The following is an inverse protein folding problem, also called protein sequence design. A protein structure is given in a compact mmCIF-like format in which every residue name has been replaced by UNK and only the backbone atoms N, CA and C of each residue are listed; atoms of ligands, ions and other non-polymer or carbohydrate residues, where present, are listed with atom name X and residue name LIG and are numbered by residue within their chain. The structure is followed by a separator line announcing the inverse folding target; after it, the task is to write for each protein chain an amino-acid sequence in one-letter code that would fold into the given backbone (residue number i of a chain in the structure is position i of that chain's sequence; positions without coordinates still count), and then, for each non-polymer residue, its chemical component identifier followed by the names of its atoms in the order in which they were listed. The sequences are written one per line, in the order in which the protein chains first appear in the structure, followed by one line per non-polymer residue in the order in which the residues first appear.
data_IF_098780582540
#
_entry.id   IF_098780582540
#
_cell.length_a   1.000
_cell.length_b   1.000
_cell.length_c   1.000
_cell.angle_alpha   90.00
_cell.angle_beta   90.00
_cell.angle_gamma   90.00
#
_symmetry.space_group_name_H-M   'P 1'
#
loop_
_entity.id
_entity.type
_entity.pdbx_description
1 polymer ?
#
# COMPACT_ATOMS: atom_id res chain seq x y z
N UNK A 1 18.33 7.66 41.96
CA UNK A 1 17.64 7.53 39.99
C UNK A 1 17.08 6.37 39.14
N UNK A 2 16.78 5.14 40.01
CA UNK A 2 16.18 4.47 39.28
C UNK A 2 14.67 4.23 39.35
N UNK A 3 13.72 4.77 40.61
CA UNK A 3 12.39 4.73 40.13
C UNK A 3 11.91 5.49 39.32
N UNK A 4 12.31 6.23 38.77
CA UNK A 4 11.89 7.17 37.99
C UNK A 4 12.18 6.60 36.21
N UNK A 5 13.87 6.60 36.52
CA UNK A 5 13.85 5.51 35.11
C UNK A 5 12.98 4.08 34.46
N UNK A 6 12.69 3.21 35.83
CA UNK A 6 11.91 1.99 35.39
C UNK A 6 10.17 2.54 35.42
N UNK A 7 10.10 3.55 35.69
CA UNK A 7 8.51 3.82 35.56
C UNK A 7 8.27 4.48 34.49
N UNK A 8 9.68 5.42 34.04
CA UNK A 8 9.81 5.62 32.55
C UNK A 8 10.01 4.44 31.38
N UNK A 9 10.62 3.69 31.73
CA UNK A 9 10.39 2.01 30.87
C UNK A 9 9.38 1.30 30.76
N UNK A 10 9.08 1.40 31.76
CA UNK A 10 6.89 0.78 31.93
C UNK A 10 5.92 1.15 31.45
N UNK A 11 5.71 3.11 31.23
CA UNK A 11 5.38 3.81 30.26
C UNK A 11 5.66 3.47 28.46
N UNK A 12 7.06 3.76 28.09
CA UNK A 12 7.68 3.76 26.80
C UNK A 12 6.70 2.09 26.40
N UNK A 13 7.02 0.91 27.05
CA UNK A 13 6.27 -0.33 26.64
C UNK A 13 5.20 -0.74 26.04
N UNK A 14 4.47 0.48 27.07
CA UNK A 14 3.34 0.34 26.97
C UNK A 14 2.41 0.80 26.23
N UNK A 15 3.26 1.57 25.54
CA UNK A 15 3.29 2.70 24.18
C UNK A 15 3.86 2.31 22.85
N UNK A 16 4.93 1.40 23.08
CA UNK A 16 5.55 0.70 22.02
C UNK A 16 4.69 -0.25 21.23
N UNK A 17 4.25 0.05 19.62
CA UNK A 17 3.66 -0.65 18.96
C UNK A 17 4.56 -2.33 18.49
N UNK A 18 3.74 -3.65 18.24
CA UNK A 18 4.70 -4.83 17.37
C UNK A 18 4.42 -4.09 16.16
N UNK A 19 5.24 -5.20 15.32
CA UNK A 19 5.67 -4.83 13.91
C UNK A 19 4.05 -4.88 13.13
N UNK A 20 2.93 -5.70 13.67
CA UNK A 20 2.05 -5.87 13.20
C UNK A 20 0.75 -4.91 13.30
N UNK A 21 0.69 -4.60 14.18
CA UNK A 21 -0.12 -3.27 14.79
C UNK A 21 0.50 -1.87 13.79
N UNK A 22 1.62 -1.88 13.71
CA UNK A 22 2.52 -0.39 13.34
C UNK A 22 2.16 -0.77 11.60
N UNK A 23 2.25 -2.22 10.74
CA UNK A 23 1.88 -2.05 9.63
C UNK A 23 0.28 -2.15 9.51
N UNK A 24 -0.44 -2.05 10.16
CA UNK A 24 -1.97 -2.04 10.26
C UNK A 24 -2.01 -0.55 10.09
N UNK A 25 -1.60 0.18 11.17
CA UNK A 25 -1.52 1.99 11.01
C UNK A 25 -1.12 2.50 9.92
N UNK A 26 -0.21 1.77 9.77
CA UNK A 26 0.31 2.31 8.11
C UNK A 26 -0.98 2.61 7.19
N UNK A 27 -1.08 1.13 6.79
CA UNK A 27 -1.99 1.12 6.09
C UNK A 27 -3.32 1.97 5.98
N UNK A 28 -3.82 1.93 7.07
CA UNK A 28 -4.91 2.51 7.85
C UNK A 28 -4.76 3.71 7.82
N UNK A 29 -3.95 4.70 8.00
CA UNK A 29 -3.49 5.78 7.19
C UNK A 29 -3.06 6.36 6.61
N UNK A 30 -2.90 5.31 5.10
CA UNK A 30 -3.27 5.60 3.54
C UNK A 30 -4.75 6.01 3.20
N UNK A 31 -5.65 5.64 3.53
CA UNK A 31 -6.94 5.65 3.57
C UNK A 31 -8.11 6.66 4.44
N UNK A 32 -7.90 6.80 5.73
CA UNK A 32 -8.17 7.37 6.41
C UNK A 32 -7.00 8.05 7.58
N UNK A 33 -8.03 9.36 8.22
CA UNK A 33 -6.91 10.19 9.13
C UNK A 33 -6.62 9.52 10.67
N UNK A 34 -5.41 8.84 11.15
CA UNK A 34 -5.55 8.42 12.09
C UNK A 34 -5.45 9.23 13.58
N UNK A 35 -6.01 9.31 14.43
CA UNK A 35 -6.07 9.47 15.72
C UNK A 35 -4.89 9.93 15.83
N UNK A 36 -4.45 11.08 16.84
CA UNK A 36 -3.47 11.78 17.94
C UNK A 36 -2.94 10.88 18.40
N UNK A 37 -3.37 10.01 19.02
CA UNK A 37 -2.45 9.10 19.61
C UNK A 37 -1.36 8.25 19.25
N UNK A 38 -2.75 7.33 18.04
CA UNK A 38 -1.84 6.43 17.44
C UNK A 38 -1.02 6.83 16.16
N UNK A 39 -0.61 8.10 15.61
CA UNK A 39 0.19 8.78 15.35
C UNK A 39 1.16 9.14 15.80
N UNK A 40 1.06 9.50 17.09
CA UNK A 40 2.05 9.21 18.15
C UNK A 40 2.67 7.69 18.20
N UNK A 41 2.19 6.87 18.61
CA UNK A 41 2.38 6.04 18.45
C UNK A 41 3.71 5.18 17.31
N UNK A 42 2.61 5.20 16.24
CA UNK A 42 2.73 4.79 15.26
C UNK A 42 4.72 5.64 14.69
N UNK A 43 4.85 7.10 15.10
CA UNK A 43 5.63 7.62 14.97
C UNK A 43 7.36 7.51 15.27
N UNK A 44 6.58 7.20 16.76
CA UNK A 44 7.78 6.19 17.63
C UNK A 44 8.32 5.21 17.22
N UNK A 45 7.28 4.14 16.99
CA UNK A 45 7.94 3.11 16.42
C UNK A 45 8.84 3.17 14.77
N UNK A 46 8.56 3.92 13.99
CA UNK A 46 8.99 3.99 12.58
C UNK A 46 10.38 4.88 13.12
N UNK A 47 10.51 5.39 14.00
CA UNK A 47 11.79 6.08 14.49
C UNK A 47 12.88 4.61 15.24
N UNK A 48 12.27 3.52 15.60
CA UNK A 48 12.93 2.50 16.16
C UNK A 48 13.29 1.34 15.33
N UNK A 49 12.35 1.14 14.42
CA UNK A 49 12.05 -0.05 13.42
C UNK A 49 12.32 0.18 11.79
N UNK A 50 13.42 -0.09 11.22
CA UNK A 50 13.82 0.24 10.03
C UNK A 50 13.10 -0.55 9.31
N UNK A 51 12.32 -1.95 9.06
CA UNK A 51 11.46 -2.51 8.55
C UNK A 51 10.01 -2.23 8.27
N UNK A 52 9.45 -1.39 9.50
CA UNK A 52 8.20 -0.67 8.89
C UNK A 52 8.23 0.38 8.16
N UNK A 53 9.68 1.33 8.54
CA UNK A 53 10.01 2.11 7.86
C UNK A 53 9.98 2.23 6.25
N UNK A 54 10.61 1.26 6.25
CA UNK A 54 10.63 0.83 4.74
C UNK A 54 9.42 0.19 4.00
N UNK A 55 8.38 -0.66 5.00
CA UNK A 55 7.50 -0.50 4.71
C UNK A 55 6.12 0.81 4.45
N UNK A 56 6.39 1.20 4.98
CA UNK A 56 5.90 2.62 4.95
C UNK A 56 6.27 3.76 3.43
N UNK A 57 6.67 3.55 3.76
CA UNK A 57 8.13 4.12 2.18
C UNK A 57 7.21 3.46 1.04
N UNK A 58 7.13 2.21 1.29
CA UNK A 58 6.71 1.53 -0.26
C UNK A 58 5.71 1.41 -0.09
N UNK A 59 4.65 1.63 0.87
CA UNK A 59 3.21 1.42 0.87
C UNK A 59 2.59 2.93 0.07
N UNK A 60 3.17 3.95 0.79
CA UNK A 60 3.09 5.30 0.27
C UNK A 60 3.51 5.26 -1.77
N UNK A 61 4.94 4.43 -2.16
CA UNK A 61 5.30 4.54 -3.20
C UNK A 61 4.12 4.17 -4.25
N UNK A 62 3.39 2.95 -3.67
CA UNK A 62 2.33 2.22 -4.48
C UNK A 62 1.36 2.79 -4.71
N UNK A 63 0.81 3.36 -3.46
CA UNK A 63 -0.65 4.37 -3.34
C UNK A 63 -0.53 5.51 -4.37
N UNK A 64 0.80 6.32 -4.17
CA UNK A 64 0.95 6.83 -5.09
C UNK A 64 1.15 6.88 -6.54
N UNK A 65 1.77 5.82 -7.37
CA UNK A 65 1.60 5.24 -8.52
C UNK A 65 0.51 4.73 -8.67
N UNK A 66 -0.62 3.96 -7.90
CA UNK A 66 -1.76 3.77 -8.51
C UNK A 66 -3.09 5.35 -8.54
N UNK A 67 -2.31 6.14 -7.60
CA UNK A 67 -3.46 7.40 -7.67
C UNK A 67 -2.85 8.46 -9.42
N UNK A 68 -1.10 8.02 -9.71
CA UNK A 68 -1.16 8.61 -11.16
C UNK A 68 -2.28 8.12 -12.71
N UNK A 69 -1.80 6.26 -11.92
CA UNK A 69 -2.80 5.88 -13.25
C UNK A 69 -4.27 6.30 -13.07
N UNK A 70 -5.04 6.53 -11.83
CA UNK A 70 -6.02 7.38 -12.23
C UNK A 70 -6.66 8.59 -12.14
N UNK A 71 -4.88 9.40 -12.80
CA UNK A 71 -5.12 10.73 -13.66
C UNK A 71 -5.21 10.50 -14.88
N UNK A 72 -4.76 9.08 -15.45
CA UNK A 72 -4.76 9.06 -16.82
C UNK A 72 -6.28 9.07 -17.56
N UNK A 73 -6.61 10.12 -17.96
CA UNK A 73 -7.89 10.73 -18.54
C UNK A 73 -8.05 9.14 -19.59
N UNK A 74 -9.24 8.22 -19.55
CA UNK A 74 -9.21 6.99 -19.75
C UNK A 74 -9.45 7.06 -21.71
N UNK A 75 -9.38 8.76 -21.60
CA UNK A 75 -10.02 9.03 -23.26
C UNK A 75 -8.56 9.21 -23.88
N UNK A 76 -7.53 9.51 -23.09
CA UNK A 76 -6.36 9.48 -23.53
C UNK A 76 -4.89 8.39 -23.50
N UNK A 77 -5.82 7.05 -22.31
CA UNK A 77 -5.33 5.92 -22.59
C UNK A 77 -5.15 5.38 -23.69
N UNK A 78 -4.55 5.53 -24.71
CA UNK A 78 -4.37 4.66 -25.15
C UNK A 78 -3.81 3.24 -25.48
N UNK A 79 -4.73 2.61 -24.99
CA UNK A 79 -4.77 1.19 -24.53
C UNK A 79 -5.30 0.56 -25.87
N UNK A 80 -5.34 0.58 -27.20
CA UNK A 80 -5.31 -0.14 -28.27
C UNK A 80 -4.65 -1.19 -28.56
N UNK A 81 -4.88 -2.50 -28.76
CA UNK A 81 -4.81 -2.96 -29.48
C UNK A 81 -4.09 -3.37 -30.89
N UNK A 82 -2.47 -3.57 -31.30
CA UNK A 82 -2.51 -3.07 -32.26
C UNK A 82 -3.38 -3.83 -33.31
N UNK A 83 -3.52 -3.60 -34.81
CA UNK A 83 -4.37 -4.16 -35.59
C UNK A 83 -3.93 -6.03 -35.98
N UNK A 84 -2.43 -6.00 -35.83
CA UNK A 84 -1.85 -7.67 -35.45
C UNK A 84 -2.69 -8.13 -34.40
N UNK A 85 -3.01 -7.67 -32.87
CA UNK A 85 -3.28 -8.32 -31.89
C UNK A 85 -5.01 -8.35 -32.42
N UNK A 86 -5.78 -7.30 -32.75
CA UNK A 86 -6.69 -7.34 -33.12
C UNK A 86 -7.24 -8.48 -34.10
N UNK A 87 -6.42 -9.00 -35.18
CA UNK A 87 -6.66 -10.02 -36.35
C UNK A 87 -6.30 -11.44 -35.72
N UNK A 88 -5.51 -11.40 -34.54
CA UNK A 88 -5.16 -12.39 -34.16
C UNK A 88 -6.12 -13.06 -32.88
N UNK A 89 -6.96 -12.20 -32.23
CA UNK A 89 -7.89 -12.17 -31.90
C UNK A 89 -9.21 -12.79 -32.65
N UNK A 90 -9.49 -11.88 -33.10
CA UNK A 90 -10.53 -12.23 -34.38
C UNK A 90 -10.49 -13.76 -34.70
N UNK A 91 -9.06 -14.13 -35.37
CA UNK A 91 -9.15 -15.15 -35.84
C UNK A 91 -9.04 -16.44 -34.64
N UNK A 92 -8.47 -16.40 -33.42
CA UNK A 92 -8.79 -17.36 -32.67
C UNK A 92 -10.36 -17.15 -32.26
N UNK A 93 -11.43 -16.23 -32.47
CA UNK A 93 -12.52 -16.51 -32.19
C UNK A 93 -13.16 -16.83 -33.02
N UNK A 94 -12.90 -16.84 -34.30
CA UNK A 94 -13.43 -17.25 -35.24
C UNK A 94 -13.16 -19.10 -35.25
N UNK A 95 -11.79 -19.50 -35.51
CA UNK A 95 -11.40 -20.67 -34.97
C UNK A 95 -12.01 -22.01 -34.30
N UNK A 96 -12.52 -21.28 -32.87
CA UNK A 96 -12.85 -21.67 -31.75
C UNK A 96 -14.67 -22.12 -31.66
N UNK A 97 -15.33 -21.04 -32.60
CA UNK A 97 -16.56 -20.90 -33.36
C UNK A 97 -16.97 -22.02 -34.15
N UNK A 98 -15.67 -22.48 -34.73
CA UNK A 98 -15.98 -23.67 -35.77
C UNK A 98 -15.62 -24.59 -35.62
N UNK A 99 -14.78 -25.19 -34.03
CA UNK A 99 -14.57 -26.37 -33.22
C UNK A 99 -15.62 -26.81 -32.55
N UNK A 100 -16.93 -26.17 -31.86
CA UNK A 100 -18.15 -26.32 -31.28
C UNK A 100 -19.10 -26.51 -32.02
N UNK A 101 -19.40 -26.61 -33.51
CA UNK A 101 -20.08 -27.72 -34.39
C UNK A 101 -19.40 -28.33 -35.42
#
# INVERSE_FOLDING_TARGET
MTKLKNMMMKGMSKIMLDCDNATLLITKGEFEELGCINKLKLKMHLASCKFCRNFSEQSKYISTQLNDFKKIDPQNLRLHLSDEQKNRLSKTVEEQSFKNN
#
